data_IF_823988470399
#
_entry.id   IF_823988470399
#
_cell.length_a   1.000
_cell.length_b   1.000
_cell.length_c   1.000
_cell.angle_alpha   90.00
_cell.angle_beta   90.00
_cell.angle_gamma   90.00
#
_symmetry.space_group_name_H-M   'P 1'
#
loop_
_entity.id
_entity.type
_entity.pdbx_description
1 polymer ?
#
# COMPACT_ATOMS: atom_id res chain seq x y z
N UNK A 1 -12.48 -15.41 8.46
CA UNK A 1 -11.26 -15.00 8.81
C UNK A 1 -10.40 -16.49 8.62
N UNK A 2 -10.71 -17.49 9.60
CA UNK A 2 -9.34 -18.37 9.42
C UNK A 2 -9.60 -19.47 7.90
N UNK A 3 -10.37 -19.08 7.02
CA UNK A 3 -10.45 -20.01 6.22
C UNK A 3 -9.30 -19.87 4.73
N UNK A 4 -8.37 -18.69 5.04
CA UNK A 4 -7.26 -18.66 4.07
C UNK A 4 -5.89 -18.76 5.30
N UNK A 5 -4.76 -18.74 4.25
CA UNK A 5 -3.65 -18.43 5.20
C UNK A 5 -3.51 -17.06 5.57
N UNK A 6 -3.67 -16.34 4.67
CA UNK A 6 -3.79 -14.96 4.58
C UNK A 6 -4.49 -14.56 5.87
N UNK A 7 -6.15 -14.90 6.09
CA UNK A 7 -6.88 -14.22 7.15
C UNK A 7 -6.55 -15.33 8.60
N UNK A 8 -5.31 -16.09 8.73
CA UNK A 8 -5.16 -16.59 9.73
C UNK A 8 -3.97 -16.15 10.14
N UNK A 9 -3.45 -15.68 9.21
CA UNK A 9 -2.12 -14.27 9.69
C UNK A 9 -2.58 -13.29 10.40
N UNK A 10 -4.11 -12.36 9.53
CA UNK A 10 -4.64 -11.67 9.55
C UNK A 10 -5.40 -11.72 11.54
N UNK A 11 -5.60 -13.01 11.57
CA UNK A 11 -6.57 -13.31 13.18
C UNK A 11 -4.94 -13.17 14.17
N UNK A 12 -4.01 -13.77 13.88
CA UNK A 12 -3.05 -13.83 14.50
C UNK A 12 -2.25 -12.53 15.27
N UNK A 13 -2.11 -11.64 14.33
CA UNK A 13 -1.78 -10.05 14.32
C UNK A 13 -3.31 -9.14 14.77
N UNK A 14 -4.18 -9.74 14.49
CA UNK A 14 -5.20 -8.83 15.51
C UNK A 14 -5.34 -9.51 16.76
N UNK A 15 -5.18 -10.37 17.58
CA UNK A 15 -5.10 -10.88 18.76
C UNK A 15 -4.45 -10.27 19.83
N UNK A 16 -3.66 -9.65 19.22
CA UNK A 16 -2.68 -8.76 20.04
C UNK A 16 -2.87 -7.56 20.20
N UNK A 17 -3.80 -6.95 19.27
CA UNK A 17 -4.07 -5.65 19.48
C UNK A 17 -5.75 -5.26 20.38
N UNK A 18 -5.30 -4.08 21.14
CA UNK A 18 -6.94 -3.66 21.44
C UNK A 18 -7.61 -3.01 20.66
N UNK A 19 -8.62 -4.41 20.25
CA UNK A 19 -9.73 -3.62 19.48
C UNK A 19 -10.85 -3.02 19.92
N UNK A 20 -11.20 -1.92 19.45
CA UNK A 20 -11.82 -0.27 20.15
C UNK A 20 -13.16 -0.06 18.99
N UNK A 21 -14.23 -0.95 19.33
CA UNK A 21 -15.74 -0.54 18.43
C UNK A 21 -16.05 0.84 18.69
N UNK A 22 -16.43 1.27 17.74
CA UNK A 22 -16.88 3.17 17.46
C UNK A 22 -18.07 2.87 16.44
N UNK A 23 -19.40 3.17 17.21
CA UNK A 23 -20.23 3.16 15.88
C UNK A 23 -20.61 4.19 15.02
N UNK A 24 -20.84 4.23 14.28
CA UNK A 24 -20.74 4.88 12.92
C UNK A 24 -19.85 6.14 12.86
N UNK A 25 -18.41 5.53 12.94
CA UNK A 25 -16.87 5.58 12.59
C UNK A 25 -16.53 6.13 11.39
N UNK A 26 -16.03 7.40 10.89
CA UNK A 26 -15.78 8.01 9.90
C UNK A 26 -14.86 7.21 8.85
N UNK A 27 -14.25 6.21 9.25
CA UNK A 27 -13.27 4.84 8.70
C UNK A 27 -13.91 3.51 9.09
N UNK A 28 -13.91 2.56 8.49
CA UNK A 28 -14.69 1.18 8.35
C UNK A 28 -13.88 0.34 9.59
N UNK A 29 -12.34 0.84 9.15
CA UNK A 29 -11.27 0.45 10.56
C UNK A 29 -10.23 1.09 10.24
N UNK A 30 -9.24 1.18 11.44
CA UNK A 30 -8.15 2.04 11.38
C UNK A 30 -6.59 1.05 12.24
N UNK A 31 -5.91 1.37 12.27
CA UNK A 31 -4.69 1.02 13.09
C UNK A 31 -4.12 2.68 13.42
N UNK A 32 -4.38 3.11 15.02
CA UNK A 32 -4.26 4.33 15.67
C UNK A 32 -2.34 4.15 15.92
N UNK A 33 -1.21 4.31 15.32
CA UNK A 33 0.07 3.81 15.73
C UNK A 33 0.21 4.23 17.35
N UNK A 34 -0.22 5.92 17.22
CA UNK A 34 0.18 6.38 19.03
C UNK A 34 -0.34 5.77 20.30
N UNK A 35 -1.77 5.31 19.82
CA UNK A 35 -2.46 4.12 20.94
C UNK A 35 -2.37 3.69 21.20
N UNK A 36 -1.46 2.79 19.76
CA UNK A 36 -1.71 1.21 19.74
C UNK A 36 -2.66 0.40 19.52
N UNK A 37 -3.70 0.99 18.93
CA UNK A 37 -5.20 0.26 19.15
C UNK A 37 -6.04 0.24 17.52
N UNK A 38 -6.54 -0.63 17.70
CA UNK A 38 -7.66 -0.88 16.47
C UNK A 38 -8.47 -0.41 16.85
N UNK A 39 -9.14 0.46 16.13
CA UNK A 39 -10.85 1.27 15.76
C UNK A 39 -11.66 0.38 14.75
N UNK A 40 -12.85 0.18 15.43
CA UNK A 40 -13.57 -0.71 14.15
C UNK A 40 -14.73 -0.04 14.32
N UNK A 41 -15.28 0.29 13.36
CA UNK A 41 -16.92 0.44 12.85
C UNK A 41 -17.83 -0.74 13.62
N UNK A 42 -18.45 0.03 14.66
CA UNK A 42 -19.52 -1.32 14.71
C UNK A 42 -20.76 -0.97 13.94
N UNK A 43 -20.90 -0.12 13.31
CA UNK A 43 -22.43 -0.15 12.35
C UNK A 43 -22.19 -0.94 11.48
N UNK A 44 -21.13 -1.07 10.71
CA UNK A 44 -21.02 -2.26 10.00
C UNK A 44 -21.25 -3.91 10.04
N UNK A 45 -21.55 -4.41 9.02
CA UNK A 45 -22.06 -6.16 9.51
C UNK A 45 -20.89 -6.87 9.46
N UNK A 46 -20.86 -8.17 9.64
CA UNK A 46 -19.86 -8.36 10.53
C UNK A 46 -18.86 -9.21 9.48
N UNK A 47 -19.24 -9.05 8.37
CA UNK A 47 -18.38 -9.93 6.80
C UNK A 47 -18.00 -8.22 6.31
N UNK A 48 -18.31 -6.98 6.13
CA UNK A 48 -17.62 -5.67 5.94
C UNK A 48 -16.33 -5.61 7.21
N UNK A 49 -16.46 -5.95 7.83
CA UNK A 49 -15.57 -5.71 9.06
C UNK A 49 -14.71 -6.88 9.14
N UNK A 50 -14.68 -7.84 8.84
CA UNK A 50 -13.98 -8.71 8.21
C UNK A 50 -12.69 -8.45 7.69
N UNK A 51 -13.70 -8.14 6.50
CA UNK A 51 -13.10 -7.59 4.94
C UNK A 51 -11.94 -6.33 5.35
N UNK A 52 -12.48 -5.52 6.06
CA UNK A 52 -11.52 -3.87 6.15
C UNK A 52 -10.71 -4.60 7.55
N UNK A 53 -10.89 -5.50 8.43
CA UNK A 53 -9.70 -6.25 9.50
C UNK A 53 -8.91 -6.26 8.60
N UNK A 54 -9.17 -7.22 7.68
CA UNK A 54 -7.72 -7.83 6.75
C UNK A 54 -7.12 -6.56 6.46
N UNK A 55 -7.70 -5.52 5.70
CA UNK A 55 -6.43 -4.53 5.39
C UNK A 55 -5.84 -3.63 6.56
N UNK A 56 -6.50 -3.73 8.05
CA UNK A 56 -5.78 -2.78 8.90
C UNK A 56 -4.67 -4.32 9.79
N UNK A 57 -4.99 -5.55 9.43
CA UNK A 57 -4.37 -6.58 9.56
C UNK A 57 -2.47 -6.16 8.91
N UNK A 58 -2.54 -5.71 7.90
CA UNK A 58 -1.38 -5.51 6.74
C UNK A 58 -0.72 -4.21 7.16
N UNK A 59 -1.68 -3.36 7.85
CA UNK A 59 -1.37 -2.54 8.48
C UNK A 59 -0.10 -2.15 9.87
N UNK A 60 -0.46 -3.51 10.03
CA UNK A 60 0.17 -3.56 11.66
C UNK A 60 1.27 -4.56 11.39
N UNK A 61 1.40 -5.53 10.26
CA UNK A 61 2.59 -6.04 9.66
C UNK A 61 3.71 -5.51 9.34
N UNK A 62 3.16 -4.27 8.42
CA UNK A 62 3.96 -3.21 7.94
C UNK A 62 4.50 -2.56 8.90
N UNK A 63 4.19 -2.03 9.97
CA UNK A 63 4.51 -1.33 11.02
C UNK A 63 5.78 -2.51 11.62
N UNK A 64 5.52 -3.86 12.08
CA UNK A 64 6.22 -4.60 12.25
C UNK A 64 7.25 -4.83 11.56
N UNK A 65 7.53 -4.74 9.99
CA UNK A 65 8.38 -5.12 9.24
C UNK A 65 9.62 -3.70 9.16
N UNK A 66 8.83 -2.20 9.23
CA UNK A 66 9.16 -1.18 9.30
C UNK A 66 9.63 -0.44 10.73
N UNK A 67 9.73 -1.17 11.82
CA UNK A 67 10.26 -1.19 13.22
C UNK A 67 11.28 -0.20 13.20
N UNK A 68 12.08 -0.89 12.73
CA UNK A 68 13.65 0.00 12.30
C UNK A 68 13.96 0.65 11.43
N UNK A 69 13.10 1.05 10.40
CA UNK A 69 12.90 1.84 9.74
C UNK A 69 11.54 3.30 9.10
N UNK A 70 12.46 4.37 9.75
CA UNK A 70 11.57 5.22 9.30
C UNK A 70 11.39 5.74 8.00
N UNK A 71 10.24 5.77 7.32
CA UNK A 71 9.77 5.95 5.68
C UNK A 71 10.51 7.72 5.73
N UNK A 72 10.42 8.84 7.04
CA UNK A 72 10.89 9.83 6.80
C UNK A 72 12.54 9.94 6.41
N UNK A 73 12.91 8.98 7.21
CA UNK A 73 14.83 8.88 6.81
C UNK A 73 15.00 8.11 5.24
N UNK A 74 14.01 7.81 4.62
CA UNK A 74 14.26 7.17 3.09
C UNK A 74 14.12 7.95 2.23
N UNK A 75 15.19 8.30 1.10
CA UNK A 75 14.88 8.51 0.12
C UNK A 75 13.80 8.79 -0.49
N UNK A 76 13.12 10.00 -1.38
CA UNK A 76 11.72 10.19 -1.33
C UNK A 76 11.64 9.61 -2.40
N UNK A 77 12.24 9.26 -3.45
CA UNK A 77 11.39 8.08 -4.27
C UNK A 77 11.23 6.49 -3.58
N UNK A 78 12.26 6.35 -3.16
CA UNK A 78 11.73 4.99 -2.23
C UNK A 78 10.99 4.93 -1.50
N UNK A 79 10.79 6.13 -0.70
CA UNK A 79 9.80 6.28 0.16
C UNK A 79 8.54 5.87 -0.38
N UNK A 80 7.97 6.37 -1.61
CA UNK A 80 7.11 6.94 -2.45
C UNK A 80 6.28 5.10 -2.67
N UNK A 81 8.00 4.48 -3.04
CA UNK A 81 7.58 3.25 -3.56
C UNK A 81 7.12 2.18 -2.64
N UNK A 82 7.80 2.18 -1.39
CA UNK A 82 6.77 1.32 -0.42
C UNK A 82 5.85 1.91 0.53
N UNK A 83 5.58 3.34 0.16
CA UNK A 83 4.48 3.31 0.70
C UNK A 83 2.73 3.11 0.06
N UNK A 84 3.10 2.74 -1.34
CA UNK A 84 2.26 2.70 -2.38
C UNK A 84 2.27 1.39 -2.48
N UNK A 85 3.05 0.51 -1.98
CA UNK A 85 3.41 -1.17 -2.16
C UNK A 85 2.34 -1.33 -0.88
N UNK A 86 3.21 -0.41 0.56
CA UNK A 86 1.91 -1.30 1.52
C UNK A 86 0.04 -1.09 1.59
N UNK A 87 0.04 0.39 0.64
CA UNK A 87 -1.46 0.22 0.13
C UNK A 87 -1.93 -0.69 -0.58
N UNK A 88 -0.86 -0.98 -1.71
CA UNK A 88 -1.64 -2.13 -2.67
C UNK A 88 -1.41 -3.44 -1.74
N UNK A 89 -0.96 -3.91 -1.04
CA UNK A 89 -0.85 -4.89 -0.21
C UNK A 89 -1.85 -4.61 0.61
N UNK A 90 -2.40 -4.12 1.52
CA UNK A 90 -3.59 -4.10 2.24
C UNK A 90 -4.96 -4.03 1.48
N UNK A 91 -5.28 -3.55 0.09
CA UNK A 91 -6.30 -3.38 -0.68
C UNK A 91 -6.56 -4.63 -1.00
N UNK A 92 -5.30 -5.58 -1.68
CA UNK A 92 -5.23 -6.76 -2.12
C UNK A 92 -5.55 -7.95 -1.04
N UNK A 93 -5.30 -7.88 0.60
CA UNK A 93 -5.66 -8.30 1.31
C UNK A 93 -7.22 -8.22 1.76
N UNK A 94 -7.80 -7.25 1.73
CA UNK A 94 -9.43 -6.85 1.51
C UNK A 94 -9.82 -7.61 0.17
N UNK A 95 -9.51 -7.76 -0.85
CA UNK A 95 -10.02 -8.16 -1.73
C UNK A 95 -9.75 -10.28 -1.61
N UNK A 96 -8.90 -10.77 -1.11
CA UNK A 96 -8.78 -11.72 -1.03
C UNK A 96 -9.99 -12.17 -0.03
N UNK A 97 -10.20 -11.17 1.53
CA UNK A 97 -11.06 -11.41 2.00
C UNK A 97 -12.31 -11.63 1.63
N UNK A 98 -12.90 -10.74 0.83
CA UNK A 98 -13.80 -10.52 0.24
C UNK A 98 -14.39 -11.30 -0.40
N UNK A 99 -13.31 -12.09 -1.51
CA UNK A 99 -13.58 -13.21 -1.92
C UNK A 99 -13.90 -14.24 -1.72
N UNK A 100 -13.04 -14.44 -0.42
CA UNK A 100 -13.39 -16.05 0.41
C UNK A 100 -14.90 -15.89 1.30
N UNK A 101 -15.08 -15.25 1.60
CA UNK A 101 -16.25 -14.50 2.83
C UNK A 101 -17.50 -14.63 1.71
N UNK A 102 -17.49 -14.13 0.34
CA UNK A 102 -18.17 -13.84 -0.78
C UNK A 102 -18.48 -15.66 -1.27
N UNK A 103 -17.86 -16.60 -1.60
CA UNK A 103 -17.78 -17.68 -1.89
C UNK A 103 -18.00 -18.71 -0.98
N UNK A 104 -18.24 -18.31 0.64
CA UNK A 104 -18.79 -19.12 1.53
C UNK A 104 -20.50 -18.55 1.99
N UNK A 105 -21.17 -19.76 1.34
CA UNK A 105 -22.57 -19.30 0.61
C UNK A 105 -23.31 -19.85 2.90
N UNK A 106 -22.47 -20.58 3.46
CA UNK A 106 -23.03 -20.81 4.82
C UNK A 106 -23.10 -19.78 5.63
N UNK A 107 -22.31 -18.22 5.04
CA UNK A 107 -21.92 -17.27 6.14
C UNK A 107 -23.75 -15.88 6.14
N UNK A 108 -24.02 -15.58 6.83
CA UNK A 108 -25.45 -14.99 6.90
C UNK A 108 -25.24 -13.80 6.50
N UNK A 109 -24.09 -13.43 6.64
CA UNK A 109 -24.03 -12.26 5.58
C UNK A 109 -23.23 -12.02 4.55
N UNK A 110 -23.26 -11.20 3.74
CA UNK A 110 -22.31 -10.92 2.24
C UNK A 110 -22.03 -9.58 2.88
N UNK A 111 -20.34 -9.56 2.02
CA UNK A 111 -19.55 -8.42 2.47
C UNK A 111 -19.95 -7.65 1.34
N UNK A 112 -19.64 -6.44 1.12
CA UNK A 112 -20.19 -5.30 -0.04
C UNK A 112 -18.24 -5.47 -0.42
N UNK A 113 -18.88 -5.46 -1.89
CA UNK A 113 -17.54 -5.75 -2.70
C UNK A 113 -16.60 -4.02 -2.32
N UNK A 114 -15.73 -4.66 -1.47
CA UNK A 114 -14.23 -3.30 -2.14
C UNK A 114 -14.46 -2.51 -3.06
N UNK A 115 -14.08 -1.16 -3.19
CA UNK A 115 -13.85 -0.72 -4.30
C UNK A 115 -12.29 -1.07 -4.92
N UNK A 116 -12.30 -0.44 -6.43
CA UNK A 116 -11.03 -0.84 -6.61
C UNK A 116 -10.35 -1.81 -7.56
N UNK A 117 -9.65 -1.70 -8.86
CA UNK A 117 -9.28 -2.67 -9.31
C UNK A 117 -8.76 -4.02 -8.60
N UNK A 118 -7.74 -4.08 -7.38
CA UNK A 118 -7.50 -5.22 -6.73
C UNK A 118 -8.22 -6.32 -6.53
N UNK A 119 -9.45 -5.99 -6.21
CA UNK A 119 -10.56 -7.24 -5.93
C UNK A 119 -11.00 -7.68 -7.60
N UNK A 120 -11.28 -7.10 -8.82
CA UNK A 120 -11.13 -7.75 -9.94
C UNK A 120 -10.46 -8.71 -9.95
N UNK A 121 -8.78 -8.48 -9.64
CA UNK A 121 -7.97 -9.30 -10.29
C UNK A 121 -7.78 -10.36 -9.03
N UNK A 122 -8.06 -10.48 -8.33
CA UNK A 122 -8.15 -11.22 -7.29
C UNK A 122 -9.72 -12.58 -7.74
N UNK A 123 -10.68 -11.76 -7.59
CA UNK A 123 -11.98 -12.16 -8.34
C UNK A 123 -11.61 -13.68 -9.57
N UNK A 124 -10.54 -13.03 -10.80
CA UNK A 124 -10.29 -13.82 -11.60
C UNK A 124 -9.11 -14.55 -11.50
N UNK A 125 -8.43 -14.21 -10.74
CA UNK A 125 -7.77 -14.94 -10.55
C UNK A 125 -7.92 -16.19 -9.84
N UNK A 126 -8.47 -16.33 -8.87
CA UNK A 126 -9.09 -17.05 -8.00
C UNK A 126 -10.61 -18.49 -8.88
N UNK A 127 -11.05 -17.48 -9.95
CA UNK A 127 -12.37 -18.31 -11.30
C UNK A 127 -11.29 -18.67 -11.90
N UNK A 128 -9.81 -18.88 -12.19
CA UNK A 128 -8.76 -19.30 -12.40
C UNK A 128 -8.06 -20.62 -12.08
N UNK A 129 -8.68 -20.74 -10.80
CA UNK A 129 -7.91 -21.84 -9.52
C UNK A 129 -6.26 -21.64 -9.15
N UNK A 130 -6.04 -19.93 -9.50
CA UNK A 130 -5.05 -19.47 -9.05
C UNK A 130 -4.74 -19.62 -7.02
N UNK A 131 -3.66 -20.56 -6.28
CA UNK A 131 -3.14 -19.61 -5.38
C UNK A 131 -3.33 -18.71 -4.32
N UNK A 132 -3.52 -18.32 -3.31
CA UNK A 132 -4.00 -16.97 -2.35
C UNK A 132 -2.38 -16.14 -3.12
N UNK A 133 -1.52 -16.73 -2.68
CA UNK A 133 -0.06 -16.25 -3.31
C UNK A 133 -0.05 -15.40 -4.53
N UNK A 134 -0.76 -16.46 -5.62
CA UNK A 134 -0.71 -15.84 -7.27
C UNK A 134 -1.59 -14.82 -7.30
N UNK A 135 -2.86 -14.76 -6.44
CA UNK A 135 -3.71 -13.42 -6.41
C UNK A 135 -3.64 -12.67 -5.76
N UNK A 136 -2.90 -12.74 -4.81
CA UNK A 136 -2.39 -11.39 -3.68
C UNK A 136 -1.25 -10.86 -4.85
N UNK A 137 -0.40 -11.30 -5.23
CA UNK A 137 1.12 -10.66 -6.54
C UNK A 137 -0.19 -9.53 -7.69
N UNK A 138 -1.20 -11.15 -7.89
CA UNK A 138 -1.40 -10.27 -9.29
C UNK A 138 -2.35 -8.99 -8.84
N UNK A 139 -3.30 -8.74 -7.85
CA UNK A 139 -3.84 -7.71 -6.81
C UNK A 139 -3.45 -6.61 -6.15
N UNK A 140 -1.89 -6.86 -6.04
CA UNK A 140 -0.78 -6.06 -5.72
C UNK A 140 -0.79 -4.85 -7.27
N UNK A 141 0.13 -5.79 -7.81
CA UNK A 141 0.19 -5.38 -9.41
C UNK A 141 -1.03 -4.45 -9.83
N UNK A 142 -2.12 -5.04 -10.24
CA UNK A 142 -3.15 -4.15 -10.76
C UNK A 142 -3.52 -3.18 -10.15
N UNK A 143 -3.33 -2.99 -8.58
CA UNK A 143 -3.66 -1.86 -8.29
C UNK A 143 -2.02 -0.75 -8.52
N UNK A 144 -1.72 -0.46 -9.56
CA UNK A 144 -1.00 0.17 -9.84
C UNK A 144 -1.49 0.95 -11.04
N UNK A 145 -2.02 0.18 -11.87
CA UNK A 145 -3.41 0.36 -13.11
C UNK A 145 -4.35 1.60 -12.78
N UNK A 146 -4.57 1.53 -11.07
CA UNK A 146 -5.80 2.64 -11.07
C UNK A 146 -4.87 3.81 -10.70
N UNK A 147 -4.68 4.45 -11.22
CA UNK A 147 -4.27 6.31 -11.20
C UNK A 147 -4.57 6.72 -10.38
N UNK A 148 -6.17 6.81 -9.83
CA UNK A 148 -6.45 7.39 -8.87
C UNK A 148 -6.01 7.09 -7.41
N UNK A 149 -6.14 5.87 -7.11
CA UNK A 149 -5.58 5.44 -6.16
C UNK A 149 -3.75 5.52 -5.80
N UNK A 150 -3.16 5.33 -7.04
CA UNK A 150 -1.72 5.78 -6.81
C UNK A 150 -1.50 7.38 -6.79
N UNK A 151 -1.94 8.28 -7.75
CA UNK A 151 -1.97 9.77 -6.92
C UNK A 151 -2.65 9.77 -5.40
N UNK A 152 -3.84 9.38 -4.53
CA UNK A 152 -4.00 9.40 -3.35
C UNK A 152 -2.62 9.01 -2.93
N UNK A 153 -2.14 8.03 -2.87
CA UNK A 153 -1.33 7.32 -2.32
C UNK A 153 -0.22 8.41 -1.73
N UNK A 154 0.36 9.05 -3.22
CA UNK A 154 1.41 9.79 -3.08
C UNK A 154 1.09 11.54 -3.26
N UNK A 155 -0.11 11.74 -2.48
CA UNK A 155 -0.71 12.87 -1.69
C UNK A 155 -0.18 12.49 -0.21
N UNK A 156 -1.09 11.52 -0.15
CA UNK A 156 -1.06 11.04 1.42
C UNK A 156 0.24 10.65 1.87
N UNK A 157 1.40 10.23 1.26
CA UNK A 157 2.71 9.92 1.68
C UNK A 157 3.42 11.17 1.45
N UNK A 158 3.23 12.24 1.07
CA UNK A 158 3.42 13.53 1.09
C UNK A 158 3.40 14.39 2.04
N UNK A 159 1.79 14.44 2.64
CA UNK A 159 1.47 14.86 3.88
C UNK A 159 1.93 14.20 4.80
N UNK A 160 2.17 12.87 5.36
CA UNK A 160 2.15 12.59 6.22
C UNK A 160 3.69 12.38 6.37
N UNK A 161 4.76 12.44 5.30
CA UNK A 161 6.00 12.52 5.77
C UNK A 161 6.63 13.87 6.07
N UNK A 162 5.73 14.92 4.93
CA UNK A 162 6.00 16.29 5.54
C UNK A 162 6.07 16.64 7.10
N UNK A 163 4.61 15.58 7.80
CA UNK A 163 4.38 16.22 8.95
C UNK A 163 5.24 15.63 10.12
N UNK A 164 5.85 14.28 9.91
CA UNK A 164 7.16 13.72 10.81
C UNK A 164 8.46 14.55 10.38
N UNK A 165 8.70 15.11 9.13
CA UNK A 165 9.94 15.56 8.55
C UNK A 165 10.07 16.77 9.85
N UNK A 166 8.78 17.45 9.75
CA UNK A 166 8.54 19.04 10.27
C UNK A 166 8.66 18.78 11.31
N UNK A 167 8.07 17.94 12.46
CA UNK A 167 8.07 17.56 13.63
C UNK A 167 9.11 17.36 14.25
N UNK A 168 10.31 16.15 13.45
CA UNK A 168 11.45 16.26 13.92
C UNK A 168 12.37 16.69 13.68
N UNK A 169 12.39 17.98 12.45
CA UNK A 169 13.49 19.24 12.72
C UNK A 169 13.01 19.56 13.64
N UNK A 170 11.25 20.43 14.05
CA UNK A 170 11.19 21.13 15.42
C UNK A 170 11.69 20.98 16.52
N UNK A 171 11.73 19.41 16.44
CA UNK A 171 12.01 18.62 17.97
C UNK A 171 13.31 17.56 17.41
N UNK A 172 14.26 17.66 17.62
CA UNK A 172 14.91 17.10 17.35
C UNK A 172 14.96 15.12 17.88
N UNK A 173 14.98 15.56 19.49
CA UNK A 173 14.79 14.80 20.39
C UNK A 173 13.73 13.74 20.39
N UNK A 174 12.73 13.60 19.40
CA UNK A 174 11.92 12.59 18.69
C UNK A 174 12.37 11.73 18.01
N UNK A 175 13.13 11.96 17.25
CA UNK A 175 14.34 11.21 16.33
C UNK A 175 15.62 10.71 16.68
N UNK A 176 16.41 11.15 17.69
CA UNK A 176 17.71 11.51 18.11
C UNK A 176 18.59 10.80 16.93
N UNK A 177 19.27 11.65 15.88
CA UNK A 177 20.10 11.14 15.01
C UNK A 177 19.84 10.85 13.83
N UNK A 178 18.38 11.08 13.66
CA UNK A 178 17.49 10.73 12.09
C UNK A 178 18.41 11.89 11.06
N UNK A 179 18.39 11.42 9.86
CA UNK A 179 18.76 12.04 8.57
C UNK A 179 17.99 11.80 7.72
N UNK A 180 17.09 12.81 7.82
CA UNK A 180 15.87 12.79 6.85
C UNK A 180 16.50 12.40 5.44
N UNK A 181 15.17 12.12 4.42
CA UNK A 181 15.42 11.74 3.06
C UNK A 181 16.69 11.23 3.06
N UNK A 182 17.51 10.27 3.30
CA UNK A 182 18.76 10.25 3.24
C UNK A 182 19.13 8.73 2.92
N UNK A 183 18.28 8.23 3.28
CA UNK A 183 18.80 6.34 3.27
C UNK A 183 17.85 6.07 2.25
N UNK A 184 18.86 4.71 1.79
CA UNK A 184 18.88 4.23 0.18
C UNK A 184 17.37 2.64 1.22
N UNK A 185 16.41 2.28 0.58
CA UNK A 185 15.56 1.28 0.46
C UNK A 185 16.39 -0.26 1.15
N UNK A 186 16.06 -0.39 2.22
CA UNK A 186 16.42 -1.82 2.79
C UNK A 186 16.32 -2.94 0.98
N UNK A 187 17.35 -3.86 0.99
CA UNK A 187 17.16 -4.70 0.17
C UNK A 187 15.54 -6.01 0.57
N UNK A 188 15.31 -6.17 -0.37
CA UNK A 188 14.26 -7.20 -0.08
C UNK A 188 13.23 -6.67 0.27
N UNK A 189 13.30 -5.38 0.70
CA UNK A 189 11.78 -4.95 1.73
C UNK A 189 10.74 -5.09 0.85
N UNK A 190 10.44 -4.97 -0.03
CA UNK A 190 8.87 -5.44 -1.00
C UNK A 190 8.41 -6.94 -0.55
N UNK A 191 9.80 -7.76 -0.63
CA UNK A 191 9.52 -8.97 -0.42
C UNK A 191 8.95 -9.19 1.00
N UNK A 192 9.40 -8.46 2.39
CA UNK A 192 9.30 -8.24 3.67
C UNK A 192 7.90 -7.86 3.77
N UNK A 193 7.42 -6.78 3.02
CA UNK A 193 5.94 -6.11 2.78
C UNK A 193 5.12 -7.01 2.50
N UNK A 194 4.93 -7.34 1.38
CA UNK A 194 4.14 -8.35 1.29
C UNK A 194 4.46 -9.91 1.03
N UNK A 195 4.28 -10.60 2.20
CA UNK A 195 4.83 -11.67 3.01
C UNK A 195 3.29 -12.04 3.82
N UNK A 196 3.03 -13.49 3.23
CA UNK A 196 2.00 -14.53 4.30
C UNK A 196 3.01 -15.35 5.12
N UNK A 197 3.05 -15.61 6.62
CA UNK A 197 3.61 -16.74 7.41
C UNK A 197 4.77 -16.56 6.72
N UNK A 198 5.59 -15.10 6.49
CA UNK A 198 7.13 -14.96 6.35
C UNK A 198 7.54 -15.35 5.04
N UNK A 199 5.90 -15.76 4.05
CA UNK A 199 6.73 -16.55 2.56
C UNK A 199 6.68 -14.99 1.74
N UNK A 200 7.24 -14.83 0.70
CA UNK A 200 6.76 -13.43 -0.17
C UNK A 200 6.28 -14.31 -1.10
N UNK A 201 5.18 -12.79 -1.47
CA UNK A 201 4.36 -13.36 -2.96
C UNK A 201 4.47 -12.39 -4.17
N UNK A 202 5.46 -11.44 -3.73
CA UNK A 202 5.95 -10.25 -5.08
C UNK A 202 7.45 -10.54 -4.73
N UNK A 203 7.95 -9.93 -5.85
CA UNK A 203 9.69 -10.23 -5.90
C UNK A 203 9.77 -8.59 -6.36
N UNK A 204 11.14 -8.34 -5.56
CA UNK A 204 11.10 -6.45 -5.35
C UNK A 204 11.78 -6.43 -6.37
N UNK A 205 12.59 -7.43 -7.48
CA UNK A 205 12.84 -6.92 -9.10
C UNK A 205 11.86 -6.68 -10.03
N UNK A 206 10.28 -6.85 -9.54
CA UNK A 206 9.54 -6.53 -10.54
C UNK A 206 9.11 -5.41 -10.71
N UNK A 207 8.98 -4.64 -9.33
CA UNK A 207 8.79 -3.34 -9.01
C UNK A 207 9.73 -2.45 -9.27
N UNK A 208 10.82 -2.65 -10.04
CA UNK A 208 12.01 -2.04 -10.73
C UNK A 208 11.60 -1.42 -12.03
N UNK A 209 10.30 -1.75 -12.86
CA UNK A 209 10.13 -2.16 -14.26
C UNK A 209 8.86 -0.70 -13.72
N UNK A 210 9.28 0.37 -15.41
CA UNK A 210 8.71 1.21 -15.15
C UNK A 210 7.21 1.75 -15.04
N UNK A 211 6.36 0.71 -15.19
CA UNK A 211 5.27 0.73 -15.29
C UNK A 211 4.80 1.20 -13.76
N UNK A 212 5.54 0.87 -12.74
CA UNK A 212 5.90 0.59 -10.95
C UNK A 212 6.22 1.74 -10.43
N UNK A 213 6.69 2.46 -11.56
CA UNK A 213 7.60 3.71 -11.30
C UNK A 213 6.73 5.29 -11.61
N UNK A 214 5.99 5.00 -12.38
CA UNK A 214 5.85 6.14 -12.90
C UNK A 214 4.73 7.08 -12.15
N UNK A 215 4.68 8.36 -12.17
CA UNK A 215 4.19 9.21 -11.06
C UNK A 215 3.51 10.45 -12.29
N UNK A 216 2.78 10.77 -11.33
CA UNK A 216 2.05 12.20 -12.38
C UNK A 216 2.84 13.87 -11.96
N UNK A 217 3.06 14.32 -12.92
CA UNK A 217 4.34 15.64 -12.84
C UNK A 217 3.72 16.39 -11.56
N UNK A 218 2.62 16.27 -11.85
CA UNK A 218 2.30 17.67 -10.70
C UNK A 218 2.77 16.81 -8.90
N UNK A 219 2.14 15.46 -8.71
CA UNK A 219 2.65 14.58 -8.04
C UNK A 219 4.21 15.10 -7.36
N UNK A 220 4.99 14.42 -7.96
CA UNK A 220 6.29 14.84 -8.40
C UNK A 220 7.14 15.94 -7.91
N UNK A 221 6.51 17.20 -8.35
CA UNK A 221 6.92 18.47 -7.68
C UNK A 221 6.44 19.00 -6.48
N UNK A 222 5.31 18.19 -6.23
CA UNK A 222 5.01 18.50 -4.49
C UNK A 222 5.52 17.88 -3.80
N UNK A 223 6.28 16.38 -3.51
CA UNK A 223 6.69 15.58 -2.91
C UNK A 223 8.15 16.44 -3.03
N UNK A 224 9.03 16.79 -4.24
CA UNK A 224 10.14 17.42 -4.02
C UNK A 224 10.46 18.87 -3.02
N UNK A 225 8.96 19.49 -3.80
CA UNK A 225 9.25 21.09 -2.78
C UNK A 225 8.93 20.77 -1.21
N UNK A 226 8.36 19.41 -0.94
CA UNK A 226 7.95 18.98 0.29
C UNK A 226 9.04 18.14 1.37
N UNK A 227 10.65 17.62 0.48
CA UNK A 227 11.46 17.42 1.02
C UNK A 227 12.67 18.33 0.81
N UNK A 228 12.58 19.42 0.01
CA UNK A 228 13.50 20.46 0.07
C UNK A 228 14.16 21.09 1.21
N UNK A 229 12.85 21.33 1.94
CA UNK A 229 13.26 22.29 3.48
C UNK A 229 14.21 21.23 4.00
N UNK A 230 14.25 19.75 4.11
CA UNK A 230 14.54 19.14 4.69
C UNK A 230 16.35 18.33 4.46
N UNK A 231 16.27 17.88 2.92
CA UNK A 231 17.01 17.62 2.51
C UNK A 231 17.48 17.65 0.75
N UNK A 232 18.76 17.76 0.57
CA UNK A 232 19.00 17.85 -0.74
C UNK A 232 18.98 17.02 -2.22
N UNK A 233 17.85 15.68 -1.43
CA UNK A 233 17.79 14.56 -1.95
C UNK A 233 16.84 14.72 -3.35
N UNK A 234 17.19 14.63 -4.04
CA UNK A 234 16.85 14.85 -5.74
C UNK A 234 16.12 13.25 -6.02
N UNK A 235 16.33 12.38 -5.33
CA UNK A 235 15.90 10.53 -6.24
C UNK A 235 14.66 10.98 -7.15
N UNK A 236 13.76 11.46 -6.37
CA UNK A 236 12.13 11.64 -7.02
C UNK A 236 11.81 12.37 -7.93
N UNK A 237 13.09 12.97 -8.70
CA UNK A 237 13.16 13.80 -10.06
C UNK A 237 13.61 13.07 -10.94
N UNK A 238 14.23 12.04 -10.48
CA UNK A 238 14.66 10.56 -11.27
C UNK A 238 13.47 9.69 -12.17
N UNK A 239 12.27 9.66 -10.81
CA UNK A 239 11.10 9.04 -11.06
C UNK A 239 10.22 9.16 -12.69
N UNK A 240 10.02 8.25 -12.95
CA UNK A 240 9.53 8.95 -15.09
C UNK A 240 8.10 9.66 -14.64
N UNK A 241 7.67 10.42 -15.24
CA UNK A 241 6.40 10.92 -15.09
C UNK A 241 5.57 10.06 -16.08
N UNK A 242 4.52 10.18 -15.92
CA UNK A 242 3.09 10.00 -16.83
C UNK A 242 2.97 10.50 -18.35
N UNK A 243 3.12 11.26 -18.07
CA UNK A 243 3.14 12.66 -19.24
C UNK A 243 4.32 12.47 -20.16
N UNK A 244 5.44 12.40 -19.64
CA UNK A 244 6.21 11.47 -20.54
C UNK A 244 5.87 10.28 -21.21
N UNK A 245 6.04 9.38 -20.51
CA UNK A 245 5.63 7.88 -20.63
C UNK A 245 4.55 7.73 -22.26
N UNK A 246 3.67 8.53 -21.93
CA UNK A 246 2.32 9.15 -22.79
C UNK A 246 3.12 9.66 -24.05
N UNK A 247 3.73 10.53 -23.93
CA UNK A 247 4.30 11.02 -25.10
C UNK A 247 5.38 10.33 -25.91
N UNK A 248 6.01 10.02 -25.15
CA UNK A 248 6.74 8.95 -25.67
C UNK A 248 6.11 7.68 -26.25
N UNK A 249 4.90 7.21 -25.86
CA UNK A 249 4.05 6.10 -26.26
C UNK A 249 3.09 6.58 -27.82
N UNK A 250 3.15 7.90 -27.46
CA UNK A 250 2.58 8.39 -28.84
C UNK A 250 3.39 8.86 -30.18
N UNK A 251 4.46 8.75 -29.45
CA UNK A 251 5.41 9.35 -30.82
C UNK A 251 6.13 8.13 -31.77
N UNK A 252 6.45 6.90 -30.52
CA UNK A 252 6.61 5.45 -31.12
C UNK A 252 5.18 5.03 -31.66
N UNK A 253 3.82 5.33 -31.53
CA UNK A 253 2.34 5.12 -32.67
C UNK A 253 2.54 5.51 -33.46
N UNK A 254 3.10 6.68 -33.94
CA UNK A 254 3.06 7.78 -34.87
C UNK A 254 4.14 7.28 -35.72
N UNK A 255 5.50 7.28 -35.48
CA UNK A 255 6.30 6.79 -36.49
C UNK A 255 6.23 5.29 -36.69
N UNK A 256 5.37 4.33 -36.24
CA UNK A 256 5.21 3.05 -36.47
C UNK A 256 3.98 3.46 -37.63
N UNK A 257 2.90 4.32 -37.71
CA UNK A 257 2.11 4.38 -38.58
C UNK A 257 2.51 4.91 -40.28
N UNK A 258 3.68 5.91 -40.09
CA UNK A 258 4.05 6.20 -41.02
C UNK A 258 5.32 4.98 -41.94
N UNK A 259 5.60 4.06 -41.36
CA UNK A 259 6.65 3.22 -42.07
C UNK A 259 5.54 1.95 -42.76
N UNK A 260 4.10 1.86 -42.25
CA UNK A 260 3.04 1.13 -42.83
C UNK A 260 2.55 1.82 -44.22
#
# INVERSE_FOLDING_TARGET
MKTTEAGKDAVKLLKKQNLVPVPDAPFPSFYNALSNKVYIDSSLNPADIAVNLAGTARQLHHKQVLTKLDMAEMKAADGVQCYRLMQADAEAHKALMYYALKSNEALPYSPEMPGGISVHSVIIQKAMGASDEKALDAAVKAFYNDHQAVQTCDLLYARNQHLTAYNIDRNPSLAPGAKLFSKDMPDKIFEKICSVGGVPYVKQEDFNKTPFKIMFQNRRNDIARMVAPFSKDTSIMKMPTFEKVEAANAAARALATKNR
#
